data_IF_280080616369
#
_entry.id   IF_280080616369
#
_cell.length_a   1.000
_cell.length_b   1.000
_cell.length_c   1.000
_cell.angle_alpha   90.00
_cell.angle_beta   90.00
_cell.angle_gamma   90.00
#
_symmetry.space_group_name_H-M   'P 1'
#
loop_
_entity.id
_entity.type
_entity.pdbx_description
1 polymer ?
#
# COMPACT_ATOMS: atom_id res chain seq x y z
N UNK A 1 -9.84 -14.16 20.89
CA UNK A 1 -9.02 -14.14 19.48
C UNK A 1 -7.69 -13.94 19.76
N UNK A 2 -6.49 -14.98 18.50
CA UNK A 2 -5.84 -14.95 19.24
C UNK A 2 -5.06 -13.68 18.29
N UNK A 3 -3.70 -13.15 18.65
CA UNK A 3 -2.90 -11.66 17.75
C UNK A 3 -2.98 -12.08 16.40
N UNK A 4 -3.03 -13.03 16.02
CA UNK A 4 -2.54 -13.53 14.56
C UNK A 4 -3.91 -13.25 13.87
N UNK A 5 -4.82 -13.42 14.37
CA UNK A 5 -6.23 -13.29 13.86
C UNK A 5 -6.60 -12.30 13.90
N UNK A 6 -6.57 -11.43 14.86
CA UNK A 6 -6.55 -9.67 14.43
C UNK A 6 -5.68 -9.50 13.18
N UNK A 7 -4.57 -9.55 12.92
CA UNK A 7 -3.71 -9.16 12.15
C UNK A 7 -4.30 -9.39 10.69
N UNK A 8 -4.79 -10.88 10.78
CA UNK A 8 -5.41 -11.35 9.33
C UNK A 8 -6.80 -10.21 8.85
N UNK A 9 -7.52 -10.25 10.10
CA UNK A 9 -8.20 -9.60 10.22
C UNK A 9 -8.01 -8.09 9.56
N UNK A 10 -7.14 -7.39 10.05
CA UNK A 10 -6.90 -5.94 9.65
C UNK A 10 -6.11 -6.06 8.06
N UNK A 11 -5.79 -7.23 8.01
CA UNK A 11 -4.92 -6.92 6.45
C UNK A 11 -6.22 -7.52 5.54
N UNK A 12 -7.16 -8.24 5.61
CA UNK A 12 -8.58 -8.11 4.78
C UNK A 12 -9.35 -6.94 4.68
N UNK A 13 -9.39 -6.16 5.83
CA UNK A 13 -10.21 -5.10 5.80
C UNK A 13 -9.39 -3.82 5.37
N UNK A 14 -8.18 -3.66 5.19
CA UNK A 14 -7.26 -2.55 4.50
C UNK A 14 -7.36 -2.87 2.73
N UNK A 15 -7.36 -4.26 2.57
CA UNK A 15 -7.01 -5.03 1.32
C UNK A 15 -8.36 -4.86 0.34
N UNK A 16 -9.88 -4.85 0.80
CA UNK A 16 -10.84 -5.72 0.68
C UNK A 16 -12.38 -5.86 0.99
N UNK A 17 -12.19 -5.87 2.24
CA UNK A 17 -13.24 -5.75 3.30
C UNK A 17 -13.27 -4.43 3.70
N UNK A 18 -14.69 -3.99 3.43
CA UNK A 18 -14.88 -2.30 3.76
C UNK A 18 -15.55 -2.40 5.16
N UNK A 19 -14.96 -1.33 6.09
CA UNK A 19 -15.28 -0.85 7.47
C UNK A 19 -15.05 0.62 7.73
N UNK A 20 -15.84 1.08 6.74
CA UNK A 20 -16.14 2.64 7.20
C UNK A 20 -15.00 3.25 6.47
N UNK A 21 -14.52 2.79 5.31
CA UNK A 21 -13.73 3.31 4.78
C UNK A 21 -13.10 2.41 3.51
N UNK A 22 -12.74 3.20 2.14
CA UNK A 22 -13.08 2.45 0.95
C UNK A 22 -11.53 1.36 0.88
N UNK A 23 -11.61 -0.01 0.97
CA UNK A 23 -10.40 -0.68 1.13
C UNK A 23 -9.40 -0.28 -0.21
N UNK A 24 -8.45 -0.71 -0.24
CA UNK A 24 -6.95 -0.25 -1.25
C UNK A 24 -7.44 -1.18 -3.14
N UNK A 25 -8.01 -1.79 -2.62
CA UNK A 25 -8.31 -2.83 -4.23
C UNK A 25 -9.63 -1.83 -4.40
N UNK A 26 -10.56 -1.91 -3.97
CA UNK A 26 -11.51 -1.14 -4.97
C UNK A 26 -11.23 0.32 -5.26
N UNK A 27 -10.28 0.72 -4.36
CA UNK A 27 -10.07 2.38 -4.37
C UNK A 27 -9.36 2.41 -5.54
N UNK A 28 -8.52 1.59 -6.26
CA UNK A 28 -7.53 1.59 -7.31
C UNK A 28 -8.08 0.81 -8.56
N UNK A 29 -9.36 0.37 -8.31
CA UNK A 29 -9.57 -0.80 -9.47
C UNK A 29 -10.18 0.40 -10.56
N UNK A 30 -9.92 -0.28 -11.69
CA UNK A 30 -10.67 0.16 -13.12
C UNK A 30 -9.62 1.53 -13.45
N UNK A 31 -8.86 1.75 -12.56
CA UNK A 31 -7.28 2.93 -12.84
C UNK A 31 -6.50 2.50 -13.80
N UNK A 32 -6.43 3.81 -14.88
CA UNK A 32 -5.81 3.55 -16.07
C UNK A 32 -4.00 3.90 -15.39
N UNK A 33 -3.12 4.05 -16.17
CA UNK A 33 -1.62 4.28 -15.84
C UNK A 33 -1.72 6.22 -15.84
N UNK A 34 -1.93 6.70 -16.56
CA UNK A 34 -2.87 8.22 -16.88
C UNK A 34 -3.26 8.32 -15.63
N UNK A 35 -4.57 8.02 -15.32
CA UNK A 35 -4.55 8.83 -13.56
C UNK A 35 -3.92 8.27 -12.84
N UNK A 36 -3.57 7.06 -12.94
CA UNK A 36 -2.76 6.85 -11.63
C UNK A 36 -1.31 7.74 -11.02
N UNK A 37 -0.38 7.89 -12.48
CA UNK A 37 0.31 8.99 -12.82
C UNK A 37 -0.09 10.72 -12.49
N UNK A 38 -1.06 11.00 -12.18
CA UNK A 38 -1.64 12.31 -12.82
C UNK A 38 -1.65 12.87 -10.94
N UNK A 39 -0.87 14.61 -11.22
CA UNK A 39 -0.87 15.23 -9.86
C UNK A 39 -1.49 16.54 -10.49
N UNK A 40 -2.19 17.16 -9.67
CA UNK A 40 -2.59 18.30 -9.74
C UNK A 40 -1.17 19.21 -9.68
N UNK A 41 -1.67 20.07 -10.72
CA UNK A 41 -0.58 21.41 -10.66
C UNK A 41 -0.17 22.60 -9.63
N UNK A 42 0.65 22.45 -9.37
CA UNK A 42 1.33 23.33 -8.74
C UNK A 42 1.86 22.57 -6.89
N UNK A 43 1.33 21.45 -6.96
CA UNK A 43 0.96 20.90 -5.35
C UNK A 43 2.13 19.97 -5.45
N UNK A 44 2.59 19.68 -3.95
CA UNK A 44 3.46 18.75 -3.43
C UNK A 44 3.09 17.25 -3.42
N UNK A 45 1.13 17.43 -3.72
CA UNK A 45 0.71 16.30 -3.36
C UNK A 45 1.23 14.97 -4.69
N UNK A 46 1.55 13.97 -3.21
CA UNK A 46 1.63 12.65 -4.11
C UNK A 46 0.64 12.18 -5.15
N UNK A 47 0.93 11.23 -6.04
CA UNK A 47 0.07 10.81 -7.15
C UNK A 47 -0.33 9.75 -6.56
N UNK A 48 -1.83 8.67 -7.29
CA UNK A 48 -2.30 7.38 -6.30
C UNK A 48 -1.27 6.42 -6.98
N UNK A 49 0.15 6.47 -8.13
CA UNK A 49 0.95 5.51 -8.32
C UNK A 49 1.89 6.08 -6.96
N UNK A 50 2.44 6.78 -6.57
CA UNK A 50 3.29 7.22 -5.46
C UNK A 50 2.81 6.36 -4.08
N UNK A 51 1.65 6.94 -3.70
CA UNK A 51 1.19 6.27 -2.48
C UNK A 51 0.96 4.91 -2.41
N UNK A 52 0.28 4.32 -3.46
CA UNK A 52 0.40 2.74 -3.64
C UNK A 52 1.92 2.30 -3.67
N UNK A 53 2.81 2.53 -3.80
CA UNK A 53 4.30 1.88 -4.40
C UNK A 53 4.70 2.12 -2.64
N UNK A 54 4.69 3.86 -2.19
CA UNK A 54 4.94 3.67 -0.72
C UNK A 54 4.58 2.38 0.39
N UNK A 55 2.87 2.15 0.41
CA UNK A 55 1.99 1.27 0.77
C UNK A 55 2.57 -0.12 0.76
N UNK A 56 3.02 -0.26 -0.70
CA UNK A 56 3.04 -1.79 -0.83
C UNK A 56 4.85 -2.44 -1.17
N UNK A 57 5.82 -1.00 -0.60
CA UNK A 57 7.18 -1.10 -0.27
C UNK A 57 7.12 -1.91 1.54
N UNK A 58 6.50 -1.25 1.95
CA UNK A 58 6.45 -1.93 3.20
C UNK A 58 5.57 -2.63 3.43
N UNK A 59 4.68 -3.51 3.03
CA UNK A 59 4.05 -4.77 2.94
C UNK A 59 5.17 -6.04 2.65
N UNK A 60 6.11 -5.46 1.66
CA UNK A 60 6.93 -6.49 0.94
C UNK A 60 7.89 -6.68 2.24
N UNK A 61 8.59 -5.31 2.79
CA UNK A 61 9.40 -6.06 4.12
C UNK A 61 8.86 -7.05 5.20
N UNK A 62 7.26 -6.27 5.55
CA UNK A 62 6.69 -7.23 6.43
C UNK A 62 7.05 -8.72 6.28
N UNK A 63 6.29 -8.81 4.89
CA UNK A 63 6.31 -10.56 4.28
C UNK A 63 7.58 -10.93 4.27
N UNK A 64 8.72 -10.25 3.53
CA UNK A 64 9.82 -10.80 3.86
C UNK A 64 10.34 -10.92 5.11
N UNK A 65 10.33 -9.90 6.63
CA UNK A 65 10.68 -10.37 7.65
C UNK A 65 10.39 -11.34 8.09
N UNK A 66 8.65 -11.52 7.77
CA UNK A 66 7.75 -13.05 8.46
C UNK A 66 8.57 -14.29 7.71
N UNK A 67 8.78 -14.23 6.60
CA UNK A 67 9.48 -15.34 5.86
C UNK A 67 10.51 -15.56 5.43
N UNK A 68 11.53 -14.79 6.69
CA UNK A 68 12.95 -14.96 6.49
C UNK A 68 13.83 -14.66 5.24
N UNK A 69 13.18 -13.76 4.19
CA UNK A 69 13.83 -13.47 3.31
C UNK A 69 14.44 -12.33 3.15
N UNK A 70 16.00 -11.61 2.04
CA UNK A 70 16.27 -10.59 2.45
C UNK A 70 15.41 -9.78 1.39
N UNK A 71 15.82 -8.40 2.12
CA UNK A 71 14.57 -7.40 1.66
C UNK A 71 15.59 -6.95 0.30
N UNK A 72 14.67 -6.64 -0.34
CA UNK A 72 15.25 -6.20 -2.32
C UNK A 72 15.55 -5.28 -2.18
N UNK A 73 15.33 -4.03 -1.49
CA UNK A 73 15.84 -2.90 -1.28
C UNK A 73 15.57 -2.34 -0.28
N UNK A 74 16.71 -1.22 0.42
CA UNK A 74 16.98 -0.58 2.00
C UNK A 74 16.69 0.80 1.30
N UNK A 75 15.49 1.47 0.81
CA UNK A 75 15.14 2.84 0.63
C UNK A 75 14.46 3.63 1.80
N UNK A 76 15.29 5.00 2.04
CA UNK A 76 14.42 5.50 2.81
C UNK A 76 12.99 5.90 2.24
N UNK A 77 12.10 6.24 3.70
CA UNK A 77 10.14 6.62 3.03
C UNK A 77 10.08 7.26 2.28
N UNK A 78 10.90 8.89 1.94
CA UNK A 78 10.77 9.41 0.84
C UNK A 78 10.88 8.54 -1.00
N UNK A 79 11.74 8.10 -0.52
CA UNK A 79 12.59 7.23 -1.75
C UNK A 79 11.31 6.18 -2.77
N UNK A 80 10.19 6.11 -1.59
CA UNK A 80 9.24 4.90 -2.09
C UNK A 80 8.16 5.65 -2.66
N UNK A 81 8.01 6.91 -2.72
CA UNK A 81 7.04 7.50 -3.26
C UNK A 81 7.34 7.14 -5.10
#
# INVERSE_FOLDING_TARGET
MKRTDLLLRMLDTMYDNESGYAPIKPAIEGLTAEQARWRPTGDTTKSIWENVNHFIYYKERLAANLEGRELPLNLDGDETF
#
